data_IF_496181718920
#
_entry.id   IF_496181718920
#
_cell.length_a   1.000
_cell.length_b   1.000
_cell.length_c   1.000
_cell.angle_alpha   90.00
_cell.angle_beta   90.00
_cell.angle_gamma   90.00
#
_symmetry.space_group_name_H-M   'P 1'
#
loop_
_entity.id
_entity.type
_entity.pdbx_description
1 polymer ?
#
# COMPACT_ATOMS: atom_id res chain seq x y z
N UNK A 1 10.53 8.92 14.64
CA UNK A 1 8.93 8.54 14.56
C UNK A 1 8.89 7.40 13.63
N UNK A 2 8.36 6.51 13.61
CA UNK A 2 8.02 5.14 12.99
C UNK A 2 6.56 5.17 12.41
N UNK A 3 6.12 5.18 11.26
CA UNK A 3 5.08 5.03 10.49
C UNK A 3 4.91 3.55 9.90
N UNK A 4 3.47 3.15 10.35
CA UNK A 4 3.18 1.28 9.31
C UNK A 4 2.20 1.92 8.36
N UNK A 5 2.41 1.57 7.44
CA UNK A 5 1.46 1.65 6.61
C UNK A 5 0.91 0.70 6.12
N UNK A 6 -0.06 0.06 6.41
CA UNK A 6 -1.10 -0.86 6.18
C UNK A 6 -1.89 -0.71 4.98
N UNK A 7 -1.52 -1.63 4.11
CA UNK A 7 -2.30 -1.44 2.25
C UNK A 7 -1.93 -2.51 1.32
N UNK A 8 -2.84 -2.54 0.97
CA UNK A 8 -2.92 -3.56 -0.21
C UNK A 8 -2.94 -2.94 -1.54
N UNK A 9 -1.82 -3.75 -2.32
CA UNK A 9 -1.77 -3.44 -3.66
C UNK A 9 -2.89 -3.51 -4.89
N UNK A 10 -3.80 -4.07 -4.29
CA UNK A 10 -5.19 -4.19 -5.04
C UNK A 10 -5.93 -2.95 -4.57
N UNK A 11 -5.59 -1.90 -3.84
CA UNK A 11 -6.51 -1.18 -3.49
C UNK A 11 -5.89 0.41 -3.95
N UNK A 12 -7.09 1.12 -4.64
CA UNK A 12 -6.63 2.27 -5.05
C UNK A 12 -6.26 3.59 -4.40
N UNK A 13 -7.73 3.27 -3.45
CA UNK A 13 -6.85 4.61 -2.38
C UNK A 13 -5.37 4.57 -1.12
N UNK A 14 -4.72 2.98 -1.51
CA UNK A 14 -3.47 3.21 -1.28
C UNK A 14 -2.41 3.86 -1.87
N UNK A 15 -3.00 3.79 -3.34
CA UNK A 15 -1.93 5.00 -4.22
C UNK A 15 -1.93 6.04 -4.02
N UNK A 16 -3.41 6.50 -3.84
CA UNK A 16 -3.38 8.10 -3.34
C UNK A 16 -2.73 8.05 -1.73
N UNK A 17 -2.95 7.57 -1.10
CA UNK A 17 -2.81 7.59 0.76
C UNK A 17 -0.79 7.54 0.57
N UNK A 18 -0.42 6.80 -0.02
CA UNK A 18 0.92 6.75 -0.02
C UNK A 18 1.76 8.00 -0.61
N UNK A 19 1.17 8.73 -1.65
CA UNK A 19 1.85 9.48 -2.46
C UNK A 19 1.42 10.64 -1.65
N UNK A 20 0.20 11.15 -1.04
CA UNK A 20 0.11 11.69 0.13
C UNK A 20 1.07 11.83 1.07
N UNK A 21 1.14 10.80 2.24
CA UNK A 21 1.66 10.99 2.99
C UNK A 21 3.02 11.08 2.67
N UNK A 22 3.46 10.54 1.53
CA UNK A 22 5.12 10.97 1.03
C UNK A 22 5.19 12.56 0.70
N UNK A 23 4.32 13.05 0.15
CA UNK A 23 4.59 14.60 0.14
C UNK A 23 4.17 15.38 1.32
N UNK A 24 3.48 14.72 2.17
CA UNK A 24 3.36 15.30 3.44
C UNK A 24 4.36 15.19 4.47
N UNK A 25 4.95 13.94 4.46
CA UNK A 25 6.77 13.81 4.89
C UNK A 25 7.90 14.69 4.06
N UNK A 26 8.14 14.77 2.91
CA UNK A 26 8.52 15.63 2.13
C UNK A 26 8.55 17.43 2.79
N UNK A 27 7.04 17.99 3.01
CA UNK A 27 6.95 19.31 3.33
C UNK A 27 7.05 19.62 4.95
N UNK A 28 7.15 18.75 5.83
CA UNK A 28 7.27 18.71 7.11
C UNK A 28 8.80 18.58 6.86
N UNK A 29 9.52 17.73 6.04
CA UNK A 29 11.17 18.01 6.25
C UNK A 29 11.50 17.44 7.54
N UNK A 30 12.49 18.18 8.44
CA UNK A 30 13.25 18.24 9.35
C UNK A 30 12.50 18.31 10.47
N UNK A 31 11.41 18.99 10.48
CA UNK A 31 10.59 19.40 11.31
C UNK A 31 10.18 18.52 12.92
N UNK A 32 10.07 17.32 12.00
CA UNK A 32 9.34 16.06 12.78
C UNK A 32 10.95 14.63 13.36
N UNK A 33 11.91 15.23 12.84
CA UNK A 33 12.88 14.65 13.20
C UNK A 33 12.88 13.36 11.79
N UNK A 34 13.95 12.14 12.18
CA UNK A 34 13.89 10.66 11.32
C UNK A 34 12.32 10.01 11.22
N UNK A 35 12.09 9.75 10.27
CA UNK A 35 10.86 8.68 10.05
C UNK A 35 11.45 7.90 9.40
N UNK A 36 10.50 6.22 9.90
CA UNK A 36 11.11 5.69 9.16
C UNK A 36 9.88 4.81 8.68
N UNK A 37 9.40 4.53 7.33
CA UNK A 37 7.98 3.93 6.78
C UNK A 37 8.46 2.77 6.44
N UNK A 38 7.14 2.17 7.13
CA UNK A 38 7.36 0.31 6.82
C UNK A 38 6.34 0.18 6.00
N UNK A 39 6.32 -0.83 5.02
CA UNK A 39 5.02 -1.26 4.25
C UNK A 39 4.32 -2.11 4.99
N UNK A 40 3.33 -2.21 5.43
CA UNK A 40 2.49 -3.39 6.02
C UNK A 40 1.20 -3.93 5.27
N UNK A 41 1.18 -5.57 5.11
CA UNK A 41 0.60 -6.31 4.36
C UNK A 41 -1.01 -6.42 4.68
N UNK A 42 -2.01 -6.13 3.93
CA UNK A 42 -3.12 -6.18 4.00
C UNK A 42 -3.59 -6.47 2.50
N UNK A 43 -4.71 -7.73 2.73
CA UNK A 43 -5.34 -8.28 1.28
C UNK A 43 -6.83 -8.05 1.18
N UNK A 44 -7.55 -7.17 1.00
CA UNK A 44 -9.28 -6.98 0.57
C UNK A 44 -9.61 -8.21 0.43
N UNK A 45 -9.19 -8.68 -0.71
CA UNK A 45 -9.46 -10.03 -1.07
C UNK A 45 -8.35 -11.46 -1.23
N UNK A 46 -8.54 -11.84 0.21
CA UNK A 46 -7.20 -12.77 0.79
C UNK A 46 -8.14 -14.44 -0.41
N UNK A 47 -8.85 -14.57 -0.49
CA UNK A 47 -9.50 -16.13 -1.05
C UNK A 47 -9.77 -15.49 -3.05
N UNK A 48 -9.25 -14.62 -3.25
CA UNK A 48 -9.48 -14.44 -4.71
C UNK A 48 -8.07 -15.47 -5.27
N UNK A 49 -9.12 -15.80 -6.14
CA UNK A 49 -8.27 -16.85 -7.34
C UNK A 49 -7.34 -16.43 -8.17
N UNK A 50 -6.31 -17.20 -8.00
CA UNK A 50 -4.54 -16.57 -9.09
C UNK A 50 -5.43 -15.79 -10.68
N UNK A 51 -6.19 -16.49 -10.88
CA UNK A 51 -7.23 -16.00 -12.39
C UNK A 51 -7.49 -14.69 -12.04
N UNK A 52 -7.56 -14.22 -11.20
CA UNK A 52 -8.85 -12.84 -10.35
C UNK A 52 -9.89 -12.96 -11.25
N UNK A 53 -10.72 -11.95 -11.55
CA UNK A 53 -11.71 -11.46 -12.17
C UNK A 53 -12.55 -9.99 -12.64
N UNK A 54 -12.79 -10.33 -13.68
CA UNK A 54 -13.65 -9.06 -14.64
C UNK A 54 -14.13 -7.72 -13.10
N UNK A 55 -13.33 -6.97 -13.65
CA UNK A 55 -13.44 -5.77 -12.43
C UNK A 55 -15.17 -5.47 -11.77
N UNK A 56 -15.93 -5.21 -12.82
CA UNK A 56 -17.01 -4.92 -13.02
C UNK A 56 -18.18 -5.75 -13.07
N UNK A 57 -17.94 -6.92 -13.01
CA UNK A 57 -18.66 -8.05 -12.64
C UNK A 57 -18.78 -8.26 -11.31
N UNK A 58 -17.14 -8.72 -10.64
CA UNK A 58 -16.86 -8.54 -9.29
C UNK A 58 -17.69 -7.53 -8.06
N UNK A 59 -17.64 -6.18 -8.75
CA UNK A 59 -17.99 -5.25 -8.21
C UNK A 59 -19.71 -5.17 -7.73
N UNK A 60 -20.20 -5.30 -9.28
CA UNK A 60 -21.56 -5.59 -9.48
C UNK A 60 -22.66 -6.83 -8.35
N UNK A 61 -20.97 -8.00 -8.28
CA UNK A 61 -21.78 -9.35 -7.89
C UNK A 61 -21.77 -9.32 -6.30
N UNK A 62 -20.13 -8.64 -5.85
CA UNK A 62 -20.30 -8.55 -4.36
C UNK A 62 -20.75 -7.49 -3.57
N UNK A 63 -20.82 -6.64 -4.26
CA UNK A 63 -21.52 -5.24 -3.34
C UNK A 63 -22.39 -4.84 -4.27
N UNK A 64 -23.17 -4.85 -5.28
CA UNK A 64 -24.16 -4.65 -6.20
C UNK A 64 -23.88 -3.04 -6.63
N UNK A 65 -22.94 -2.52 -6.97
CA UNK A 65 -22.54 -2.02 -6.98
C UNK A 65 -22.96 -1.04 -8.86
N UNK A 66 -23.81 -0.54 -8.98
CA UNK A 66 -24.09 -0.18 -10.44
C UNK A 66 -23.37 0.70 -11.67
N UNK A 67 -23.19 0.00 -12.15
CA UNK A 67 -22.14 1.12 -13.40
C UNK A 67 -22.19 2.29 -13.65
N UNK A 68 -22.91 2.92 -13.49
CA UNK A 68 -23.10 4.37 -12.97
C UNK A 68 -22.19 4.84 -11.41
N UNK A 69 -22.50 4.29 -10.28
CA UNK A 69 -21.59 3.94 -9.57
C UNK A 69 -20.36 3.96 -9.36
N UNK A 70 -19.93 2.64 -10.24
CA UNK A 70 -18.57 2.62 -10.57
C UNK A 70 -17.96 3.48 -11.51
N UNK A 71 -18.64 4.32 -12.36
CA UNK A 71 -18.11 5.32 -13.42
C UNK A 71 -17.77 6.81 -12.21
N UNK A 72 -18.65 7.15 -11.43
CA UNK A 72 -18.46 7.89 -10.61
C UNK A 72 -17.22 7.85 -9.57
N UNK A 73 -17.23 6.53 -9.08
CA UNK A 73 -16.39 6.14 -7.98
C UNK A 73 -14.66 6.09 -8.95
N UNK A 74 -14.71 5.68 -10.00
CA UNK A 74 -13.22 6.06 -11.05
C UNK A 74 -13.15 7.79 -10.90
N UNK A 75 -14.11 8.05 -11.50
CA UNK A 75 -13.41 9.62 -11.97
C UNK A 75 -12.79 10.23 -10.44
N UNK A 76 -13.96 9.73 -9.07
CA UNK A 76 -13.17 10.54 -7.90
C UNK A 76 -11.75 10.15 -7.30
N UNK A 77 -11.66 9.03 -7.78
CA UNK A 77 -9.95 8.06 -7.70
C UNK A 77 -9.14 8.57 -8.65
N UNK A 78 -9.32 9.05 -10.03
CA UNK A 78 -8.67 9.74 -11.17
C UNK A 78 -8.14 11.04 -10.29
N UNK A 79 -9.27 11.74 -10.30
CA UNK A 79 -9.11 13.43 -9.71
C UNK A 79 -8.21 13.03 -8.60
N UNK A 80 -8.93 12.25 -7.42
CA UNK A 80 -7.84 12.48 -5.62
C UNK A 80 -6.36 12.20 -6.29
N UNK A 81 -6.07 10.97 -7.37
CA UNK A 81 -5.01 10.32 -7.60
C UNK A 81 -4.04 11.79 -8.34
N UNK A 82 -4.70 12.04 -8.87
CA UNK A 82 -3.92 13.21 -9.82
C UNK A 82 -3.64 14.53 -8.83
N UNK A 83 -4.77 14.48 -8.03
CA UNK A 83 -4.19 15.94 -6.71
C UNK A 83 -3.19 15.50 -5.95
N UNK A 84 -2.53 14.14 -5.96
CA UNK A 84 -1.59 13.75 -5.16
C UNK A 84 -0.20 13.30 -5.99
N UNK A 85 -0.33 13.41 -7.43
CA UNK A 85 0.98 12.79 -8.15
C UNK A 85 0.34 11.27 -8.77
N UNK A 86 -0.58 10.76 -8.50
CA UNK A 86 -0.93 9.60 -9.25
C UNK A 86 -1.43 9.52 -10.27
N UNK A 87 -1.21 9.06 -11.13
CA UNK A 87 -1.85 8.38 -12.61
C UNK A 87 -2.51 7.40 -12.61
N UNK A 88 -4.00 7.20 -12.66
CA UNK A 88 -4.56 6.33 -13.03
C UNK A 88 -5.09 5.47 -14.45
N UNK A 89 -4.46 4.53 -14.74
CA UNK A 89 -4.47 3.83 -16.71
C UNK A 89 -5.78 2.91 -15.98
N UNK A 90 -6.39 2.37 -16.79
CA UNK A 90 -7.53 1.31 -17.16
C UNK A 90 -7.59 -0.07 -16.25
N UNK A 91 -8.53 -0.26 -15.31
CA UNK A 91 -8.66 -1.24 -14.54
C UNK A 91 -9.83 -2.16 -15.17
N UNK A 92 -9.47 -3.08 -15.53
CA UNK A 92 -10.51 -4.38 -15.79
C UNK A 92 -10.59 -5.41 -15.09
N UNK A 93 -9.35 -5.81 -14.46
CA UNK A 93 -9.53 -6.75 -13.35
C UNK A 93 -9.13 -6.75 -12.31
N UNK A 94 -9.55 -7.73 -11.36
CA UNK A 94 -8.81 -7.62 -9.61
C UNK A 94 -8.36 -8.78 -9.59
N UNK A 95 -6.94 -9.07 -8.87
CA UNK A 95 -5.91 -9.83 -8.98
C UNK A 95 -5.82 -10.34 -7.67
N UNK A 96 -5.72 -11.54 -7.37
CA UNK A 96 -4.69 -12.06 -6.25
C UNK A 96 -3.58 -11.28 -5.96
N UNK A 97 -3.04 -11.02 -4.88
CA UNK A 97 -2.27 -9.76 -4.61
C UNK A 97 -0.64 -10.26 -3.32
N UNK A 98 -1.72 -11.43 -3.49
CA UNK A 98 -0.84 -12.40 -1.86
C UNK A 98 0.97 -12.36 -2.12
N UNK A 99 1.14 -12.56 -3.03
CA UNK A 99 2.60 -12.85 -3.91
C UNK A 99 3.24 -11.89 -3.87
N UNK A 100 2.58 -10.56 -4.34
CA UNK A 100 2.78 -9.42 -4.09
C UNK A 100 3.60 -8.62 -2.39
N UNK A 101 2.62 -9.03 -1.76
CA UNK A 101 2.50 -8.88 -0.22
C UNK A 101 4.18 -9.79 0.23
N UNK A 102 4.55 -10.86 -0.09
CA UNK A 102 5.53 -11.98 0.10
C UNK A 102 6.58 -11.07 -0.14
N UNK A 103 6.50 -10.60 -1.95
CA UNK A 103 7.65 -10.01 -2.08
C UNK A 103 8.04 -8.76 -1.18
N UNK A 104 7.08 -7.89 -1.13
CA UNK A 104 7.06 -6.79 -0.18
C UNK A 104 7.87 -7.37 1.00
N UNK A 105 7.36 -8.25 1.49
CA UNK A 105 7.80 -8.41 2.72
C UNK A 105 9.48 -8.96 2.81
N UNK A 106 9.49 -9.44 1.96
CA UNK A 106 10.96 -9.67 1.61
C UNK A 106 11.96 -9.13 1.10
N UNK A 107 11.67 -7.52 0.61
CA UNK A 107 12.21 -6.28 0.28
C UNK A 107 12.24 -5.71 1.42
N UNK A 108 11.54 -5.82 2.49
CA UNK A 108 11.44 -5.18 3.70
C UNK A 108 12.79 -5.83 4.54
N UNK A 109 13.12 -7.07 4.28
CA UNK A 109 13.86 -7.63 5.76
C UNK A 109 14.99 -7.56 4.88
N UNK A 110 15.35 -8.03 3.64
CA UNK A 110 16.54 -8.55 3.02
C UNK A 110 17.18 -7.53 2.29
N UNK A 111 16.03 -6.52 1.28
CA UNK A 111 16.07 -5.12 0.67
C UNK A 111 17.52 -4.49 1.23
N UNK A 112 17.65 -3.36 0.77
CA UNK A 112 18.20 -2.13 1.10
C UNK A 112 17.33 -1.00 1.47
N UNK A 113 17.67 -0.04 2.24
CA UNK A 113 17.02 1.15 2.77
C UNK A 113 16.48 1.34 1.28
N UNK A 114 14.94 1.44 1.48
CA UNK A 114 14.11 2.32 0.88
C UNK A 114 13.49 1.43 0.00
N UNK A 115 13.78 0.17 -0.65
CA UNK A 115 13.77 -0.88 -1.74
C UNK A 115 12.36 -1.59 -1.29
N UNK A 116 12.05 -1.39 -0.17
CA UNK A 116 10.51 -2.18 0.29
C UNK A 116 9.21 -0.83 -0.74
N UNK A 117 9.52 0.46 -0.51
CA UNK A 117 9.15 1.73 -0.69
C UNK A 117 9.22 1.90 -2.11
N UNK A 118 10.31 1.32 -2.92
CA UNK A 118 10.15 1.52 -4.37
C UNK A 118 9.41 0.27 -5.32
N UNK A 119 9.55 -0.71 -4.58
CA UNK A 119 8.60 -2.26 -5.08
C UNK A 119 7.27 -1.48 -4.95
N UNK A 120 6.58 -1.13 -3.45
CA UNK A 120 5.30 -0.77 -3.35
C UNK A 120 4.92 0.21 -4.44
N UNK A 121 5.89 1.25 -4.88
CA UNK A 121 5.40 2.43 -6.12
C UNK A 121 5.13 1.59 -7.26
N UNK A 122 6.41 0.23 -7.93
CA UNK A 122 6.11 -0.13 -8.85
C UNK A 122 4.96 -0.65 -8.89
N UNK A 123 5.04 -1.85 -8.07
CA UNK A 123 3.64 -2.83 -8.29
C UNK A 123 2.36 -1.59 -8.18
N UNK A 124 2.04 -0.71 -7.42
CA UNK A 124 0.72 0.10 -7.24
C UNK A 124 1.05 0.61 -8.86
N UNK A 125 1.87 1.30 -9.73
CA UNK A 125 2.03 2.41 -10.80
C UNK A 125 1.89 0.86 -11.55
N UNK A 126 2.03 -0.44 -12.10
CA UNK A 126 1.79 -1.59 -13.08
C UNK A 126 0.40 -1.71 -12.77
N UNK A 127 -0.34 -2.07 -11.40
CA UNK A 127 -1.73 -2.22 -11.31
C UNK A 127 -2.31 -1.11 -11.99
N UNK A 128 -2.64 0.03 -11.13
CA UNK A 128 -3.36 0.72 -11.22
C UNK A 128 -3.14 1.85 -12.59
N UNK A 129 -2.13 2.18 -12.59
CA UNK A 129 -1.44 2.77 -13.76
C UNK A 129 -1.71 2.36 -15.05
N UNK A 130 -1.14 1.02 -15.23
CA UNK A 130 -0.55 0.27 -16.22
C UNK A 130 -1.70 -1.06 -16.65
N UNK A 131 -2.48 -0.87 -15.58
CA UNK A 131 -3.78 -2.61 -15.81
C UNK A 131 -2.64 -4.38 -15.98
N UNK A 132 -1.62 -4.07 -15.46
CA UNK A 132 -0.38 -5.27 -15.23
C UNK A 132 -1.23 -5.86 -13.95
N UNK A 133 -1.16 -7.38 -14.29
CA UNK A 133 -1.35 -8.29 -12.80
C UNK A 133 -0.27 -8.26 -11.62
N UNK A 134 -0.90 -7.90 -10.53
CA UNK A 134 0.51 -7.58 -9.60
C UNK A 134 0.74 -9.26 -9.08
N UNK A 135 -0.12 -10.10 -9.51
CA UNK A 135 0.13 -11.14 -8.60
C UNK A 135 1.28 -12.22 -9.85
N UNK A 136 1.06 -11.69 -11.03
CA UNK A 136 2.23 -12.55 -12.00
C UNK A 136 3.59 -12.46 -11.79
N UNK A 137 4.21 -13.37 -11.70
CA UNK A 137 5.48 -13.39 -11.61
C UNK A 137 6.33 -12.91 -12.27
N UNK A 138 6.10 -13.51 -13.55
CA UNK A 138 6.72 -12.57 -14.61
C UNK A 138 7.42 -10.65 -14.44
N UNK A 139 5.77 -10.49 -14.14
CA UNK A 139 5.92 -8.79 -13.63
C UNK A 139 6.50 -8.64 -12.50
N UNK A 140 6.10 -9.51 -11.60
CA UNK A 140 6.94 -9.33 -9.96
C UNK A 140 8.17 -9.35 -10.03
N UNK A 141 9.54 -10.53 -10.90
CA UNK A 141 10.37 -10.38 -10.88
C UNK A 141 10.94 -9.42 -11.85
N UNK A 142 10.00 -8.68 -13.00
CA UNK A 142 10.27 -7.41 -13.57
C UNK A 142 10.56 -5.74 -12.84
N UNK A 143 9.67 -6.24 -11.80
CA UNK A 143 9.42 -4.75 -11.05
C UNK A 143 10.38 -4.80 -10.01
N UNK A 144 11.24 -6.24 -9.60
CA UNK A 144 12.19 -5.96 -8.56
C UNK A 144 13.43 -6.11 -8.59
N UNK A 145 13.70 -6.42 -10.49
CA UNK A 145 14.80 -5.96 -10.96
C UNK A 145 14.92 -4.49 -11.18
N UNK A 146 13.63 -3.80 -11.66
CA UNK A 146 13.54 -2.14 -12.04
C UNK A 146 13.71 -1.34 -10.94
N UNK A 147 13.36 -2.06 -9.52
CA UNK A 147 14.40 -1.37 -8.18
C UNK A 147 15.58 -1.51 -7.61
N UNK A 148 15.82 -2.70 -8.21
CA UNK A 148 17.35 -2.92 -7.53
C UNK A 148 17.52 -4.39 -6.86
N UNK A 149 16.45 -5.15 -6.71
CA UNK A 149 16.37 -6.43 -6.12
C UNK A 149 16.55 -7.39 -6.60
N UNK A 150 17.54 -8.21 -6.17
CA UNK A 150 18.09 -9.35 -6.82
C UNK A 150 17.05 -9.86 -7.33
N UNK A 151 17.00 -10.10 -8.89
CA UNK A 151 15.87 -11.30 -9.39
C UNK A 151 15.92 -12.67 -8.72
N UNK A 152 17.00 -13.23 -8.98
CA UNK A 152 17.37 -14.74 -8.53
C UNK A 152 16.56 -15.17 -7.35
N UNK A 153 17.39 -14.08 -6.46
CA UNK A 153 16.49 -14.03 -5.16
C UNK A 153 15.17 -14.03 -5.20
N UNK A 154 14.38 -13.05 -5.34
CA UNK A 154 13.10 -12.72 -5.76
C UNK A 154 12.30 -14.10 -6.24
N UNK A 155 12.82 -14.45 -7.28
CA UNK A 155 12.36 -15.63 -7.76
C UNK A 155 12.49 -17.13 -6.80
N UNK A 156 13.30 -17.11 -6.29
CA UNK A 156 13.45 -18.14 -5.19
C UNK A 156 12.37 -17.68 -4.32
N UNK A 157 12.34 -16.62 -3.60
CA UNK A 157 11.07 -16.20 -2.57
C UNK A 157 9.59 -16.65 -3.38
N UNK A 158 9.45 -16.21 -4.58
CA UNK A 158 8.05 -17.02 -5.22
C UNK A 158 7.86 -18.20 -5.24
N UNK A 159 9.02 -18.71 -5.79
CA UNK A 159 9.09 -19.97 -6.11
C UNK A 159 8.72 -21.13 -5.27
N UNK A 160 9.59 -20.82 -3.73
CA UNK A 160 9.76 -21.53 -2.38
C UNK A 160 8.16 -21.49 -1.10
N UNK A 161 7.50 -20.23 -2.16
CA UNK A 161 6.78 -19.41 -0.85
C UNK A 161 7.12 -19.36 0.36
N UNK A 162 8.48 -18.87 0.91
CA UNK A 162 9.29 -17.87 1.61
C UNK A 162 8.26 -16.81 2.05
N UNK A 163 8.28 -16.16 3.28
CA UNK A 163 7.49 -15.37 3.51
C UNK A 163 6.10 -15.81 3.80
N UNK A 164 5.34 -17.06 3.65
CA UNK A 164 3.85 -16.51 3.31
C UNK A 164 3.51 -16.76 4.59
N UNK A 165 3.83 -17.41 5.88
CA UNK A 165 3.43 -17.22 7.24
C UNK A 165 3.78 -16.40 7.85
N UNK A 166 4.88 -15.03 7.62
CA UNK A 166 5.18 -14.01 7.89
C UNK A 166 3.98 -13.05 7.60
N UNK A 167 3.67 -13.19 6.21
CA UNK A 167 2.73 -12.17 5.61
C UNK A 167 0.95 -12.31 6.30
N UNK A 168 0.80 -14.10 6.53
CA UNK A 168 -0.42 -13.97 7.11
C UNK A 168 -0.11 -13.86 8.46
N UNK A 169 0.75 -13.73 9.46
CA UNK A 169 0.24 -13.07 10.82
C UNK A 169 0.81 -11.65 10.85
N UNK A 170 1.18 -11.04 9.88
CA UNK A 170 1.20 -9.50 10.12
C UNK A 170 -0.22 -9.06 9.38
N UNK A 171 -0.77 -9.45 8.52
CA UNK A 171 -2.01 -9.27 8.71
C UNK A 171 -3.18 -9.72 9.05
N UNK A 172 -3.28 -10.73 10.17
CA UNK A 172 -3.48 -11.36 11.46
C UNK A 172 -3.31 -10.28 12.24
N UNK A 173 -2.45 -9.64 12.53
CA UNK A 173 -1.86 -8.77 13.81
C UNK A 173 -2.42 -7.33 13.63
N UNK A 174 -2.51 -6.69 12.52
CA UNK A 174 -3.41 -5.48 12.04
C UNK A 174 -5.02 -5.86 12.00
N UNK A 175 -5.34 -6.74 11.87
CA UNK A 175 -6.52 -7.23 12.12
C UNK A 175 -7.00 -7.34 13.45
N UNK A 176 -6.30 -7.92 14.18
CA UNK A 176 -6.63 -8.07 15.44
C UNK A 176 -6.83 -6.69 16.70
N UNK A 177 -5.65 -5.73 16.06
CA UNK A 177 -5.92 -4.26 16.37
C UNK A 177 -7.10 -3.36 15.49
N UNK A 178 -7.84 -3.99 14.63
CA UNK A 178 -9.05 -3.39 14.31
C UNK A 178 -9.10 -2.58 13.26
N UNK A 179 -7.97 -2.92 12.46
CA UNK A 179 -7.70 -2.07 11.13
C UNK A 179 -8.30 -3.62 9.93
N UNK A 180 -9.92 -3.18 9.19
CA UNK A 180 -10.44 -3.37 8.60
C UNK A 180 -10.73 -2.92 7.34
N UNK A 181 -9.30 -2.14 7.27
CA UNK A 181 -9.55 -1.28 6.02
C UNK A 181 -8.59 -0.34 6.08
N UNK A 182 -8.42 -0.12 4.47
CA UNK A 182 -6.51 0.48 4.12
C UNK A 182 -7.02 1.74 3.17
N UNK A 183 -6.22 2.17 2.93
CA UNK A 183 -5.02 2.19 3.84
C UNK A 183 -5.07 2.58 4.93
N UNK A 184 -4.71 2.52 5.95
CA UNK A 184 -4.51 3.28 7.35
C UNK A 184 -3.32 3.11 7.70
N UNK A 185 -2.60 4.63 8.25
CA UNK A 185 -1.31 5.05 8.87
C UNK A 185 -1.56 4.95 9.88
N UNK A 186 -0.65 4.23 10.34
CA UNK A 186 -0.37 3.97 12.05
C UNK A 186 1.40 4.82 12.32
N UNK A 187 1.36 6.11 13.52
CA UNK A 187 2.21 6.84 13.55
C UNK A 187 2.80 6.29 15.42
N UNK A 188 3.84 5.73 15.48
CA UNK A 188 4.65 5.14 16.63
C UNK A 188 3.30 4.20 17.56
N UNK A 189 2.85 3.48 16.90
CA UNK A 189 1.79 2.72 16.97
C UNK A 189 0.73 3.45 18.09
N UNK A 190 0.26 4.06 17.98
CA UNK A 190 -0.58 4.78 18.81
C UNK A 190 -1.69 5.93 17.69
N UNK A 191 -1.23 6.39 16.73
CA UNK A 191 -2.20 7.29 16.05
C UNK A 191 -2.63 6.53 14.94
N UNK A 192 -3.83 6.22 14.88
CA UNK A 192 -4.28 5.61 13.64
C UNK A 192 -5.08 6.90 12.64
N UNK A 193 -4.66 6.91 11.70
CA UNK A 193 -5.17 7.72 10.53
C UNK A 193 -5.74 6.81 9.63
N UNK A 194 -7.13 6.88 8.87
CA UNK A 194 -7.67 5.51 8.00
C UNK A 194 -8.22 6.87 6.88
N UNK A 195 -7.48 5.73 6.28
CA UNK A 195 -7.99 6.45 4.25
C UNK A 195 -6.93 7.22 3.56
N UNK A 196 -7.12 7.25 2.32
CA UNK A 196 -6.02 8.28 1.31
C UNK A 196 -7.11 9.40 1.83
N UNK A 197 -6.11 10.11 2.90
CA UNK A 197 -6.39 11.55 3.57
C UNK A 197 -5.47 12.33 2.22
N UNK A 198 -5.74 13.81 2.21
CA UNK A 198 -4.92 14.62 1.33
C UNK A 198 -3.44 14.92 2.18
N UNK A 199 -2.94 15.01 1.63
CA UNK A 199 -1.37 15.25 2.45
C UNK A 199 -1.39 16.53 3.70
N UNK A 200 -2.21 17.53 3.34
CA UNK A 200 -2.53 18.74 4.38
C UNK A 200 -3.05 17.70 5.84
N UNK A 201 -3.81 16.70 5.89
CA UNK A 201 -4.21 15.84 6.68
C UNK A 201 -3.01 15.75 7.60
N UNK A 202 -1.97 14.78 6.81
CA UNK A 202 -0.82 13.82 7.14
C UNK A 202 0.08 14.93 7.72
N UNK A 203 0.37 16.39 6.81
CA UNK A 203 1.34 17.19 7.51
C UNK A 203 0.82 17.97 8.96
N UNK A 204 -0.42 18.08 9.13
CA UNK A 204 -1.18 18.60 10.70
C UNK A 204 -1.05 17.75 11.45
N UNK A 205 -0.94 16.20 11.01
CA UNK A 205 -1.16 14.89 12.45
C UNK A 205 0.21 15.23 12.70
N UNK A 206 0.80 14.51 11.94
CA UNK A 206 2.22 14.52 11.84
C UNK A 206 3.15 15.61 12.77
N UNK A 207 2.94 16.53 12.55
CA UNK A 207 3.55 18.27 13.27
C UNK A 207 2.80 17.92 14.86
N UNK A 208 1.47 17.88 15.08
CA UNK A 208 0.82 17.19 16.37
C UNK A 208 1.64 16.50 17.31
N UNK A 209 1.73 15.39 16.32
CA UNK A 209 2.51 13.90 17.23
C UNK A 209 3.71 14.23 17.66
N UNK A 210 4.46 15.02 16.60
CA UNK A 210 6.07 15.70 16.67
C UNK A 210 6.17 16.38 17.93
N UNK A 211 5.15 17.52 18.07
CA UNK A 211 5.28 18.35 19.08
C UNK A 211 4.73 17.69 20.64
N UNK A 212 3.82 16.76 20.66
CA UNK A 212 3.36 15.90 21.90
C UNK A 212 4.86 14.75 22.38
N UNK A 213 5.54 14.39 21.25
CA UNK A 213 6.44 14.11 21.83
C UNK A 213 7.83 14.07 22.20
N UNK A 214 7.85 15.83 21.99
CA UNK A 214 9.02 16.67 22.07
C UNK A 214 8.70 17.63 23.59
N UNK A 215 7.07 17.61 23.81
CA UNK A 215 6.77 18.19 25.45
C UNK A 215 7.27 17.13 26.18
N UNK A 216 8.06 17.83 27.20
CA UNK A 216 8.32 17.15 28.98
C UNK A 216 7.33 16.40 29.14
N UNK A 217 7.28 15.22 29.71
CA UNK A 217 6.39 14.59 30.50
C UNK A 217 6.22 15.20 32.33
N UNK A 218 5.08 16.12 31.88
CA UNK A 218 4.64 16.61 33.81
C UNK A 218 4.42 15.62 34.28
N UNK A 219 5.60 15.28 35.00
CA UNK A 219 5.77 14.38 36.10
C UNK A 219 4.41 14.78 37.37
#
# INVERSE_FOLDING_TARGET
MRIDFVSDVACPWCAIGLNSLERALKNVGGEIGDVELHMQPFELNPTMAPEGADAAEYFTTKYGVSAEQMKANRARIVERGAAEGFVFGPRTHIWNTFDAHRLLFWAGAEGAPGTQRALKHALLGAYHGQGRNPGAHDVLLELASKVGLPVERAREVLERGEYADAVRQAEQFWQQLGINGVPAVIIDRKHLISGGQPHQVFEQALREISAKNKAPTAT
#
